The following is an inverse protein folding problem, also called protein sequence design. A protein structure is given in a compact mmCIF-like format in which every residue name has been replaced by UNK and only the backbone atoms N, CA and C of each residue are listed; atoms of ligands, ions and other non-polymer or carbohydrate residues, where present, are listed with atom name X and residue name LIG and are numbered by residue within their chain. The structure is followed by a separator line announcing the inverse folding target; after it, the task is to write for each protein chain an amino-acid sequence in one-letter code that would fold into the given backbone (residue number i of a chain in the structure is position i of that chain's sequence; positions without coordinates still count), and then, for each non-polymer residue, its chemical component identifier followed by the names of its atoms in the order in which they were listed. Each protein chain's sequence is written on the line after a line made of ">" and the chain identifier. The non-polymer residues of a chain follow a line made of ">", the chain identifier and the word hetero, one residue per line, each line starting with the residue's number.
data_IF_265744613675
#
_entry.id   IF_265744613675
#
_cell.length_a   1.000
_cell.length_b   1.000
_cell.length_c   1.000
_cell.angle_alpha   90.00
_cell.angle_beta   90.00
_cell.angle_gamma   90.00
#
_symmetry.space_group_name_H-M   'P 1'
#
loop_
_entity.id
_entity.type
_entity.pdbx_description
1 polymer ?
#
# COMPACT_ATOMS: atom_id res chain seq x y z
N UNK A 1 -12.77 16.32 9.51
CA UNK A 1 -11.42 17.42 8.92
C UNK A 1 -10.34 16.22 9.37
N UNK A 2 -9.60 15.09 8.06
CA UNK A 2 -8.90 16.00 7.20
C UNK A 2 -7.63 15.48 6.91
N UNK A 3 -7.60 13.64 7.50
CA UNK A 3 -6.09 13.14 7.63
C UNK A 3 -5.59 12.45 6.12
N UNK A 4 -6.99 12.43 5.03
CA UNK A 4 -6.76 12.22 3.87
C UNK A 4 -5.52 12.62 3.01
N UNK A 5 -4.32 11.86 2.99
CA UNK A 5 -2.81 13.09 2.39
C UNK A 5 -2.61 12.28 0.98
N UNK A 6 -3.77 11.31 0.64
CA UNK A 6 -3.91 10.94 -1.22
C UNK A 6 -5.20 10.93 -1.95
N UNK A 7 -5.73 11.72 -2.45
CA UNK A 7 -6.62 11.27 -3.10
C UNK A 7 -6.72 10.57 -4.75
N UNK A 8 -7.05 9.57 -5.05
CA UNK A 8 -7.59 9.07 -6.57
C UNK A 8 -8.79 9.41 -7.43
N UNK A 9 -8.52 9.79 -8.26
CA UNK A 9 -10.08 9.70 -9.23
C UNK A 9 -9.83 8.75 -10.02
N UNK A 10 -11.32 7.73 -9.62
CA UNK A 10 -11.68 6.55 -10.27
C UNK A 10 -12.20 6.97 -11.61
N UNK A 11 -11.12 5.80 -12.25
CA UNK A 11 -11.56 5.55 -13.87
C UNK A 11 -12.42 4.68 -14.29
N UNK A 12 -13.38 4.36 -15.50
CA UNK A 12 -14.36 3.60 -16.01
C UNK A 12 -13.63 2.68 -15.69
N UNK A 13 -14.49 1.30 -15.07
CA UNK A 13 -13.70 0.05 -15.00
C UNK A 13 -13.08 -0.22 -13.16
N UNK A 14 -12.88 0.64 -12.30
CA UNK A 14 -12.55 0.60 -11.39
C UNK A 14 -13.42 0.11 -10.33
N UNK A 15 -12.94 -0.77 -9.19
CA UNK A 15 -13.61 -0.98 -8.22
C UNK A 15 -12.94 -1.15 -6.91
N UNK A 16 -13.00 -1.16 -5.55
CA UNK A 16 -12.47 -1.44 -4.51
C UNK A 16 -11.40 -2.51 -4.46
N UNK A 17 -11.45 -3.59 -5.22
CA UNK A 17 -10.86 -4.68 -5.61
C UNK A 17 -9.43 -4.08 -6.52
N UNK A 18 -9.72 -3.13 -7.31
CA UNK A 18 -8.59 -2.56 -8.21
C UNK A 18 -7.72 -1.47 -7.64
N UNK A 19 -8.36 -0.68 -6.32
CA UNK A 19 -8.21 0.14 -5.78
C UNK A 19 -7.09 -0.25 -4.55
N UNK A 20 -7.79 -1.37 -3.71
CA UNK A 20 -6.95 -2.33 -2.70
C UNK A 20 -5.43 -2.68 -3.06
N UNK A 21 -5.73 -3.41 -4.90
CA UNK A 21 -4.69 -3.78 -5.03
C UNK A 21 -3.22 -2.80 -5.34
N UNK A 22 -3.75 -1.78 -6.48
CA UNK A 22 -3.39 -0.55 -6.56
C UNK A 22 -2.79 0.28 -5.39
N UNK A 23 -3.35 0.76 -4.11
CA UNK A 23 -2.71 1.30 -3.15
C UNK A 23 -2.56 0.36 -2.05
N UNK A 24 -2.42 -0.43 -1.75
CA UNK A 24 -1.82 -1.44 -1.04
C UNK A 24 -3.09 -1.25 0.36
N UNK A 25 -4.15 -0.65 -0.01
CA UNK A 25 -5.04 -0.78 1.19
C UNK A 25 -6.19 -2.08 1.13
N UNK A 26 -7.04 -1.98 2.46
CA UNK A 26 -7.96 -3.15 2.70
C UNK A 26 -9.01 -2.50 2.02
N UNK A 27 -10.39 -2.85 1.76
CA UNK A 27 -11.78 -2.83 1.39
C UNK A 27 -12.31 -1.99 3.15
N UNK A 28 -11.52 -2.51 4.37
CA UNK A 28 -12.00 -1.79 5.63
C UNK A 28 -11.22 -0.70 5.55
N UNK A 29 -9.80 -0.60 5.19
CA UNK A 29 -9.33 0.84 5.35
C UNK A 29 -9.72 2.00 4.45
N UNK A 30 -10.37 1.39 2.82
CA UNK A 30 -11.24 2.37 1.97
C UNK A 30 -12.23 2.92 2.64
N UNK A 31 -13.63 1.98 3.23
CA UNK A 31 -14.08 2.44 4.39
C UNK A 31 -13.99 3.70 5.37
N UNK A 32 -12.98 3.15 6.07
CA UNK A 32 -12.62 4.42 6.87
C UNK A 32 -12.12 5.24 6.69
N UNK A 33 -11.16 5.47 5.30
CA UNK A 33 -11.05 6.57 4.47
C UNK A 33 -12.33 7.35 3.80
N UNK A 34 -13.42 6.79 3.31
CA UNK A 34 -14.56 7.09 2.36
C UNK A 34 -15.36 6.59 3.24
N UNK A 35 -15.86 6.87 4.42
CA UNK A 35 -17.07 6.69 4.89
C UNK A 35 -18.41 6.47 4.46
N UNK A 36 -18.60 7.13 3.30
CA UNK A 36 -19.69 6.94 2.08
C UNK A 36 -19.75 6.03 1.32
N UNK A 37 -19.23 5.03 1.18
CA UNK A 37 -18.33 3.72 0.59
C UNK A 37 -19.37 2.55 1.39
N UNK A 38 -19.87 2.05 0.94
CA UNK A 38 -20.77 0.61 1.49
C UNK A 38 -19.58 -0.55 1.76
N UNK A 39 -20.17 -1.61 2.82
CA UNK A 39 -18.46 -2.86 3.00
C UNK A 39 -19.35 -3.85 1.42
N UNK A 40 -20.34 -3.80 0.22
CA UNK A 40 -20.61 -3.95 -1.04
C UNK A 40 -19.57 -3.85 -2.23
N UNK A 41 -18.52 -2.66 -1.45
CA UNK A 41 -18.58 -1.66 -2.42
C UNK A 41 -19.21 -1.26 -4.30
N UNK A 42 -20.63 -1.23 -3.66
CA UNK A 42 -21.58 -1.31 -4.92
C UNK A 42 -21.70 0.18 -5.24
N UNK A 43 -21.08 1.24 -4.39
CA UNK A 43 -21.36 2.73 -4.50
C UNK A 43 -20.16 3.49 -4.78
N UNK A 44 -18.86 2.58 -5.39
CA UNK A 44 -17.53 3.69 -6.22
C UNK A 44 -17.54 3.77 -7.27
N UNK A 45 -18.18 4.97 -8.07
CA UNK A 45 -18.47 5.42 -9.20
C UNK A 45 -17.08 5.96 -9.93
N UNK A 46 -16.94 5.46 -11.42
CA UNK A 46 -15.77 6.79 -11.64
C UNK A 46 -16.13 7.87 -11.97
N UNK A 47 -15.40 8.98 -12.09
CA UNK A 47 -14.92 10.19 -12.18
C UNK A 47 -15.15 11.20 -11.13
N UNK A 48 -15.06 10.27 -9.59
CA UNK A 48 -15.36 10.39 -7.95
C UNK A 48 -13.98 10.64 -7.50
N UNK A 49 -13.48 11.06 -6.77
CA UNK A 49 -12.25 11.39 -6.13
C UNK A 49 -12.79 10.77 -4.41
N UNK A 50 -12.14 9.23 -4.21
CA UNK A 50 -11.87 8.69 -3.31
C UNK A 50 -10.02 8.78 -2.42
N UNK A 51 -10.50 8.84 -1.20
CA UNK A 51 -8.93 9.04 -0.48
C UNK A 51 -8.59 7.48 -0.17
N UNK A 52 -7.57 7.93 -0.78
CA UNK A 52 -6.59 6.45 -0.89
C UNK A 52 -5.32 6.40 0.24
N UNK A 53 -5.21 7.96 0.69
CA UNK A 53 -4.21 7.16 2.14
C UNK A 53 -4.57 8.08 2.93
N UNK A 54 -4.08 7.98 4.48
CA UNK A 54 -4.04 9.01 5.25
C UNK A 54 -3.14 8.80 6.65
N UNK A 55 -2.41 9.91 6.93
CA UNK A 55 -1.65 9.62 7.87
C UNK A 55 -1.77 8.45 9.48
N UNK A 56 -3.01 8.38 8.82
CA UNK A 56 -3.43 7.11 10.34
C UNK A 56 -3.97 5.57 9.38
N UNK A 57 -3.11 5.27 8.21
CA UNK A 57 -2.78 4.10 8.33
C UNK A 57 -1.40 3.92 8.13
N UNK A 58 -1.11 3.19 9.36
CA UNK A 58 0.33 2.93 9.41
C UNK A 58 0.64 1.49 9.51
N UNK A 59 1.14 0.69 9.16
CA UNK A 59 1.45 -0.73 8.74
C UNK A 59 1.72 -1.17 7.50
N UNK A 60 1.75 -2.12 7.58
CA UNK A 60 1.95 -3.45 6.08
C UNK A 60 0.29 -3.08 5.22
N UNK A 61 0.31 -3.38 4.44
CA UNK A 61 -0.51 -3.49 3.57
C UNK A 61 -1.44 -4.98 4.04
N UNK A 62 -2.71 -4.79 3.83
CA UNK A 62 -3.27 -5.77 4.89
C UNK A 62 -3.79 -7.06 4.08
N UNK A 63 -3.20 -7.12 3.17
CA UNK A 63 -3.94 -7.87 1.93
C UNK A 63 -2.17 -8.98 1.49
N UNK A 64 -0.99 -8.06 2.22
CA UNK A 64 -0.13 -9.42 1.73
C UNK A 64 0.64 -8.93 2.94
N UNK A 65 0.62 -10.36 4.01
CA UNK A 65 1.91 -10.48 4.38
C UNK A 65 2.74 -11.60 4.00
N UNK A 66 4.32 -10.82 3.66
CA UNK A 66 4.85 -12.44 3.38
C UNK A 66 4.71 -13.35 4.27
N UNK A 67 5.19 -14.39 3.64
CA UNK A 67 5.26 -15.74 5.07
C UNK A 67 6.65 -15.85 5.40
N UNK A 68 7.16 -15.20 6.55
CA UNK A 68 8.50 -15.54 7.41
C UNK A 68 8.80 -14.25 7.37
N UNK A 69 8.23 -12.94 6.67
CA UNK A 69 8.27 -11.76 7.20
C UNK A 69 8.47 -11.51 8.70
N UNK A 70 9.78 -10.85 9.19
CA UNK A 70 9.89 -10.78 10.67
C UNK A 70 10.48 -9.42 10.94
N UNK A 71 10.22 -8.12 10.27
CA UNK A 71 10.69 -6.95 10.42
C UNK A 71 10.17 -6.49 9.02
N UNK A 72 9.11 -4.86 9.27
CA UNK A 72 8.74 -4.20 8.21
C UNK A 72 9.10 -2.47 8.32
N UNK A 73 9.44 -1.83 7.64
CA UNK A 73 9.68 -0.79 7.58
C UNK A 73 8.49 0.25 6.70
N UNK A 74 8.50 0.98 7.61
CA UNK A 74 7.30 2.31 7.05
C UNK A 74 8.00 3.72 6.41
N UNK A 75 7.45 3.27 5.27
CA UNK A 75 7.88 4.42 3.87
C UNK A 75 7.70 5.82 4.59
N UNK A 76 9.04 6.97 4.79
CA UNK A 76 8.86 7.93 5.04
C UNK A 76 9.10 9.02 4.02
N UNK A 77 9.02 10.25 4.08
CA UNK A 77 8.85 11.40 2.88
C UNK A 77 10.21 11.32 2.00
N UNK A 78 10.76 11.15 0.84
CA UNK A 78 11.45 10.96 0.30
C UNK A 78 12.55 9.72 -0.33
N UNK A 79 11.52 8.39 0.67
CA UNK A 79 12.03 7.49 0.29
C UNK A 79 11.85 6.93 -1.37
N UNK A 80 12.50 5.60 -1.76
CA UNK A 80 12.54 5.02 -2.80
C UNK A 80 13.11 3.73 -2.45
N UNK A 81 12.48 2.75 -3.49
CA UNK A 81 12.81 1.48 -2.83
C UNK A 81 14.19 0.70 -2.74
N UNK A 82 15.00 1.61 -3.31
CA UNK A 82 16.77 1.52 -3.77
C UNK A 82 17.45 2.32 -2.65
N UNK A 83 16.33 3.06 -1.76
CA UNK A 83 17.26 3.69 -0.63
C UNK A 83 16.65 2.70 0.27
N UNK A 84 15.66 2.54 0.80
CA UNK A 84 14.92 1.22 1.68
C UNK A 84 16.24 0.08 1.36
N UNK A 85 16.23 -0.53 0.10
CA UNK A 85 16.53 -1.79 0.09
C UNK A 85 17.78 -1.64 0.61
N UNK A 86 18.57 -0.62 0.52
CA UNK A 86 20.26 -0.18 0.70
C UNK A 86 20.51 -0.25 1.96
N UNK A 87 19.44 0.79 2.80
CA UNK A 87 19.40 0.79 4.44
C UNK A 87 19.86 -0.49 4.92
N UNK A 88 18.51 -1.69 4.56
CA UNK A 88 18.48 -3.39 5.16
C UNK A 88 19.58 -4.25 4.31
N UNK A 89 20.60 -3.79 3.42
CA UNK A 89 21.34 -4.70 3.05
C UNK A 89 20.41 -5.62 1.85
N UNK A 90 19.59 -5.16 1.52
CA UNK A 90 18.69 -5.70 0.18
C UNK A 90 19.37 -4.88 -0.98
N UNK A 91 19.23 -5.83 -2.16
CA UNK A 91 19.22 -5.52 -3.17
C UNK A 91 17.81 -5.16 -3.33
N UNK A 92 17.55 -4.12 -4.80
CA UNK A 92 16.38 -3.79 -5.11
C UNK A 92 15.38 -5.36 -5.74
N UNK A 93 15.91 -6.41 -6.39
CA UNK A 93 15.77 -7.38 -6.53
C UNK A 93 15.08 -8.23 -5.38
N UNK A 94 15.68 -7.91 -4.48
CA UNK A 94 15.61 -8.80 -2.98
C UNK A 94 14.50 -8.07 -2.73
N UNK A 95 14.32 -6.89 -2.49
CA UNK A 95 13.22 -6.08 -1.73
C UNK A 95 11.76 -6.24 -2.02
N UNK A 96 11.80 -5.89 -3.85
CA UNK A 96 10.54 -6.40 -4.63
C UNK A 96 10.60 -7.98 -4.52
N UNK A 97 11.70 -8.81 -4.07
CA UNK A 97 10.82 -10.10 -3.95
C UNK A 97 10.13 -10.54 -2.34
N UNK A 98 10.68 -9.94 -1.48
CA UNK A 98 10.18 -9.89 -0.13
C UNK A 98 8.59 -9.04 -0.35
N UNK A 99 8.19 -8.07 -1.33
CA UNK A 99 6.98 -7.66 -1.41
C UNK A 99 6.68 -7.05 -2.84
N UNK A 100 6.20 -8.83 -2.84
CA UNK A 100 5.25 -8.95 -4.68
C UNK A 100 4.25 -8.00 -5.19
N UNK A 101 3.55 -6.96 -4.36
CA UNK A 101 2.99 -6.00 -4.35
C UNK A 101 3.66 -4.70 -4.56
N UNK A 102 5.25 -4.38 -4.92
CA UNK A 102 5.28 -3.50 -5.50
C UNK A 102 5.92 -3.65 -6.86
N UNK A 103 5.60 -2.92 -8.18
CA UNK A 103 5.79 -3.07 -9.02
C UNK A 103 7.49 -2.98 -9.62
N UNK A 104 8.03 -3.49 -10.47
CA UNK A 104 9.52 -3.62 -11.03
C UNK A 104 9.79 -1.95 -11.16
N UNK A 105 8.87 -1.13 -10.90
CA UNK A 105 9.38 0.54 -11.65
C UNK A 105 9.19 1.21 -10.14
N UNK A 106 9.11 0.36 -9.34
CA UNK A 106 8.68 1.17 -7.62
C UNK A 106 7.86 2.00 -7.69
N UNK A 107 6.34 2.08 -8.95
CA UNK A 107 5.83 3.54 -8.62
C UNK A 107 5.03 3.60 -7.59
N UNK A 108 4.61 2.20 -6.93
CA UNK A 108 3.83 2.11 -6.21
C UNK A 108 4.24 2.16 -4.20
N UNK A 109 5.34 2.69 -4.15
CA UNK A 109 5.55 2.78 -3.11
C UNK A 109 4.70 3.79 -2.30
N UNK A 110 4.16 2.98 -1.34
CA UNK A 110 3.55 4.63 -0.28
C UNK A 110 3.76 4.99 0.61
N UNK A 111 3.87 6.19 1.00
CA UNK A 111 3.90 6.99 2.02
C UNK A 111 3.11 6.60 3.24
N UNK A 112 3.95 5.92 4.70
CA UNK A 112 2.97 5.38 5.79
C UNK A 112 2.74 3.78 5.56
N UNK A 113 2.61 3.56 4.65
CA UNK A 113 2.36 1.88 4.63
C UNK A 113 3.79 0.93 5.21
N UNK A 114 3.87 -0.29 5.58
CA UNK A 114 5.37 -0.48 5.96
C UNK A 114 5.56 -2.00 4.84
N UNK A 115 6.98 -2.24 4.33
CA UNK A 115 6.76 -3.19 3.50
C UNK A 115 7.78 -4.03 4.41
N UNK A 116 8.00 -5.11 3.86
CA UNK A 116 8.55 -6.33 4.65
C UNK A 116 10.60 -5.60 4.01
N UNK A 117 11.40 -6.05 4.97
CA UNK A 117 12.56 -5.66 5.31
C UNK A 117 13.24 -6.64 5.60
N UNK A 118 12.94 -7.99 6.77
CA UNK A 118 13.56 -8.97 7.06
C UNK A 118 12.72 -9.80 6.95
N UNK A 119 12.98 -11.69 6.75
CA UNK A 119 12.70 -12.55 6.59
C UNK A 119 13.54 -13.39 7.49
N UNK A 120 12.94 -14.42 8.16
CA UNK A 120 13.73 -15.45 8.93
C UNK A 120 14.41 -16.03 7.59
N UNK A 121 15.80 -16.21 7.96
CA UNK A 121 16.67 -17.48 6.93
C UNK A 121 16.18 -18.46 6.48
N UNK A 122 15.75 -18.88 5.42
CA UNK A 122 15.46 -20.36 5.16
C UNK A 122 16.53 -21.35 5.39
N UNK A 123 15.86 -21.87 6.60
CA UNK A 123 16.42 -23.10 6.89
C UNK A 123 17.06 -24.11 5.91
#
# INVERSE_FOLDING_TARGET
>A
TGSCTEYYIATPGDICATIENTFGISLTQIIALNPEINSQCTNFFAEEAYCVSSAAITGPPANLVVEGCVDYYTIESGDTCNLVAGEWGLSFTQYIALNPEINVQCTNLFLGLAYCVAVTPAS
#
